data_IF_252847503421
#
_entry.id   IF_252847503421
#
_cell.length_a   1.000
_cell.length_b   1.000
_cell.length_c   1.000
_cell.angle_alpha   90.00
_cell.angle_beta   90.00
_cell.angle_gamma   90.00
#
_symmetry.space_group_name_H-M   'P 1'
#
loop_
_entity.id
_entity.type
_entity.pdbx_description
1 polymer ?
#
# COMPACT_ATOMS: atom_id res chain seq x y z
N UNK A 1 -25.36 -1.06 9.54
CA UNK A 1 -24.02 -2.08 10.68
C UNK A 1 -22.46 -1.32 10.35
N UNK A 2 -22.21 -1.37 9.07
CA UNK A 2 -20.99 -1.09 8.76
C UNK A 2 -20.37 0.44 10.15
N UNK A 3 -21.16 1.29 9.10
CA UNK A 3 -21.14 2.61 10.12
C UNK A 3 -21.27 2.47 11.48
N UNK A 4 -21.90 2.09 11.77
CA UNK A 4 -22.22 1.94 13.42
C UNK A 4 -21.11 1.41 14.49
N UNK A 5 -20.48 0.13 13.52
CA UNK A 5 -19.08 -0.91 14.30
C UNK A 5 -17.71 0.20 14.14
N UNK A 6 -17.64 0.96 12.79
CA UNK A 6 -17.01 1.89 12.51
C UNK A 6 -16.87 2.97 13.63
N UNK A 7 -17.88 3.58 13.85
CA UNK A 7 -18.10 4.85 14.57
C UNK A 7 -17.63 4.60 16.11
N UNK A 8 -18.42 3.24 16.70
CA UNK A 8 -17.46 2.64 17.79
C UNK A 8 -16.34 2.26 17.96
N UNK A 9 -15.91 2.38 16.96
CA UNK A 9 -13.92 2.08 17.08
C UNK A 9 -13.34 3.43 16.66
N UNK A 10 -13.80 3.92 15.85
CA UNK A 10 -13.15 5.35 16.13
C UNK A 10 -13.68 6.33 17.25
N UNK A 11 -14.62 6.40 18.03
CA UNK A 11 -15.25 6.75 19.09
C UNK A 11 -14.01 6.56 19.98
N UNK A 12 -13.20 5.89 20.47
CA UNK A 12 -11.65 5.24 20.85
C UNK A 12 -10.90 6.39 20.63
N UNK A 13 -10.59 6.96 19.81
CA UNK A 13 -9.76 8.10 19.24
C UNK A 13 -9.75 9.59 20.11
N UNK A 14 -8.58 9.94 20.57
CA UNK A 14 -8.41 11.19 21.45
C UNK A 14 -8.27 11.88 20.38
N UNK A 15 -7.83 12.09 19.34
CA UNK A 15 -8.12 13.06 18.01
C UNK A 15 -9.19 13.24 17.62
N UNK A 16 -9.94 14.64 17.41
CA UNK A 16 -10.78 14.83 16.37
C UNK A 16 -10.57 14.10 15.07
N UNK A 17 -11.76 13.66 15.00
CA UNK A 17 -12.11 12.97 13.25
C UNK A 17 -12.95 13.36 12.50
N UNK A 18 -12.67 13.97 10.92
CA UNK A 18 -14.15 13.65 10.33
C UNK A 18 -14.57 12.61 8.93
N UNK A 19 -15.26 12.11 8.92
CA UNK A 19 -15.39 11.26 7.84
C UNK A 19 -16.11 11.57 6.83
N UNK A 20 -16.07 11.91 5.77
CA UNK A 20 -16.93 12.33 4.48
C UNK A 20 -17.22 11.06 2.96
N UNK A 21 -17.88 10.84 2.17
CA UNK A 21 -17.90 10.44 0.71
C UNK A 21 -16.42 11.27 0.17
N UNK A 22 -15.75 11.66 -1.12
CA UNK A 22 -15.49 12.11 -1.87
C UNK A 22 -15.89 11.45 -3.38
N UNK A 23 -16.51 12.52 -3.81
CA UNK A 23 -17.04 11.78 -4.89
C UNK A 23 -16.16 12.19 -6.43
N UNK A 24 -15.40 10.92 -6.87
CA UNK A 24 -14.27 10.60 -7.97
C UNK A 24 -14.71 10.46 -9.14
N UNK A 25 -16.14 10.96 -9.17
CA UNK A 25 -16.69 10.81 -10.69
C UNK A 25 -16.70 9.71 -11.60
N UNK A 26 -16.99 8.95 -12.64
CA UNK A 26 -17.37 8.42 -13.22
C UNK A 26 -15.78 7.29 -13.70
N UNK A 27 -14.84 7.06 -12.49
CA UNK A 27 -13.45 6.14 -12.56
C UNK A 27 -14.10 4.79 -12.99
N UNK A 28 -14.44 4.03 -12.32
CA UNK A 28 -14.78 2.67 -12.83
C UNK A 28 -16.42 2.39 -13.34
N UNK A 29 -17.32 3.05 -12.09
CA UNK A 29 -18.52 2.90 -12.55
C UNK A 29 -19.57 4.01 -12.86
N UNK A 30 -20.44 4.55 -12.89
CA UNK A 30 -20.95 6.13 -13.59
C UNK A 30 -21.25 6.38 -12.46
N UNK A 31 -20.83 6.61 -11.42
CA UNK A 31 -20.61 7.83 -9.96
C UNK A 31 -19.79 7.03 -8.61
N UNK A 32 -18.64 7.11 -8.83
CA UNK A 32 -17.85 6.62 -7.72
C UNK A 32 -17.44 7.34 -6.40
N UNK A 33 -17.43 7.23 -5.51
CA UNK A 33 -17.15 7.77 -4.44
C UNK A 33 -16.39 6.69 -3.03
N UNK A 34 -15.45 7.73 -2.58
CA UNK A 34 -14.21 6.97 -1.75
C UNK A 34 -14.66 7.64 -0.52
N UNK A 35 -15.29 6.51 0.68
CA UNK A 35 -14.68 6.98 2.06
C UNK A 35 -13.92 7.74 2.35
N UNK A 36 -13.89 8.71 3.08
CA UNK A 36 -12.72 8.94 3.77
C UNK A 36 -12.75 9.67 4.78
N UNK A 37 -11.40 9.15 5.52
CA UNK A 37 -11.57 9.92 7.14
C UNK A 37 -10.14 10.65 7.53
N UNK A 38 -10.59 11.92 8.06
CA UNK A 38 -8.85 12.58 7.73
C UNK A 38 -9.26 13.26 9.87
N UNK A 39 -7.77 13.17 9.92
CA UNK A 39 -7.01 13.76 11.55
C UNK A 39 -6.48 15.33 11.01
N UNK A 40 -6.72 15.88 11.50
CA UNK A 40 -5.54 17.27 12.39
C UNK A 40 -5.04 17.81 10.87
N UNK A 41 -5.80 18.37 9.67
CA UNK A 41 -6.41 18.65 8.57
C UNK A 41 -6.04 19.64 8.54
N UNK A 42 -5.64 20.86 9.41
CA UNK A 42 -5.44 22.22 10.15
C UNK A 42 -3.52 22.06 9.97
N UNK A 43 -2.59 21.19 10.51
CA UNK A 43 -1.77 21.37 10.33
C UNK A 43 -0.86 20.94 8.68
N UNK A 44 0.38 22.03 9.04
CA UNK A 44 1.11 22.72 7.61
C UNK A 44 1.73 21.53 6.83
N UNK A 45 2.07 20.88 7.69
CA UNK A 45 2.97 19.35 7.50
C UNK A 45 2.65 18.43 6.71
N UNK A 46 3.44 18.09 5.57
CA UNK A 46 3.40 17.16 4.56
C UNK A 46 2.18 16.09 5.07
N UNK A 47 1.15 15.82 4.64
CA UNK A 47 0.15 15.24 4.82
C UNK A 47 0.32 13.63 4.29
N UNK A 48 -0.14 12.70 5.38
CA UNK A 48 0.37 11.15 5.19
C UNK A 48 -1.29 10.52 4.89
N UNK A 49 -1.06 9.35 4.13
CA UNK A 49 -2.20 8.96 3.30
C UNK A 49 -2.01 7.42 3.36
N UNK A 50 -3.09 6.43 4.20
CA UNK A 50 -3.09 5.60 4.23
C UNK A 50 -3.93 4.44 3.85
N UNK A 51 -3.40 3.24 2.91
CA UNK A 51 -4.51 2.58 1.95
C UNK A 51 -4.31 0.81 2.80
N UNK A 52 -5.40 0.79 3.26
CA UNK A 52 -5.25 -0.55 3.56
C UNK A 52 -5.82 -2.13 2.99
N UNK A 53 -5.00 -3.15 3.33
CA UNK A 53 -5.10 -4.21 3.29
C UNK A 53 -6.34 -5.12 2.48
N UNK A 54 -6.18 -6.16 2.01
CA UNK A 54 -7.26 -7.06 1.36
C UNK A 54 -8.44 -7.24 2.37
N UNK A 55 -9.72 -7.34 3.06
CA UNK A 55 -10.18 -7.37 3.55
C UNK A 55 -10.50 -6.79 5.04
N UNK A 56 -9.88 -5.76 5.22
CA UNK A 56 -9.68 -4.50 6.08
C UNK A 56 -10.59 -3.27 5.28
N UNK A 57 -10.46 -1.93 6.58
CA UNK A 57 -10.83 -0.87 5.78
C UNK A 57 -10.22 0.43 6.98
N UNK A 58 -10.45 1.90 7.08
CA UNK A 58 -10.28 2.39 7.51
C UNK A 58 -9.98 2.43 8.91
N UNK A 59 -11.25 1.67 9.93
CA UNK A 59 -10.92 1.83 11.07
C UNK A 59 -9.96 0.77 11.80
N UNK A 60 -9.13 -0.30 10.80
CA UNK A 60 -8.17 -1.15 11.53
C UNK A 60 -6.89 -0.21 11.97
N UNK A 61 -6.74 1.03 11.25
CA UNK A 61 -5.77 2.33 11.39
C UNK A 61 -6.05 2.95 12.60
N UNK A 62 -6.27 2.41 13.58
CA UNK A 62 -7.31 3.18 15.23
C UNK A 62 -6.19 3.49 16.22
N UNK A 63 -5.26 2.16 15.79
CA UNK A 63 -4.07 2.40 16.36
C UNK A 63 -2.85 3.12 16.13
N UNK A 64 -3.25 3.74 15.06
CA UNK A 64 -1.76 4.62 14.53
C UNK A 64 -2.74 6.35 14.02
N UNK A 65 -4.03 6.21 14.20
CA UNK A 65 -4.18 7.67 14.15
C UNK A 65 -3.88 8.60 15.04
N UNK A 66 -3.96 8.20 15.94
CA UNK A 66 -3.36 9.55 17.20
C UNK A 66 -2.14 9.80 17.14
N UNK A 67 -1.53 8.73 17.02
CA UNK A 67 -0.41 8.81 17.01
C UNK A 67 0.71 10.05 15.78
N UNK A 68 -0.22 9.28 14.74
CA UNK A 68 0.21 10.09 13.34
C UNK A 68 -0.55 11.28 12.96
N UNK A 69 -1.43 11.27 13.53
CA UNK A 69 -2.30 12.69 13.78
C UNK A 69 -1.62 14.00 14.54
N UNK A 70 -0.68 13.36 15.68
CA UNK A 70 0.03 13.93 16.75
C UNK A 70 0.75 15.74 15.94
N UNK A 71 1.35 14.91 14.67
CA UNK A 71 2.64 15.45 13.80
C UNK A 71 2.08 16.18 12.64
N UNK A 72 0.99 15.46 12.06
CA UNK A 72 0.22 16.11 10.81
C UNK A 72 -0.57 15.68 10.35
N UNK A 73 -1.52 15.97 9.16
CA UNK A 73 -2.99 16.12 7.90
C UNK A 73 -2.80 14.28 8.12
N UNK A 74 -3.55 13.59 8.21
CA UNK A 74 -3.73 11.82 8.09
C UNK A 74 -4.80 12.04 7.65
N UNK A 75 -5.00 11.10 6.40
CA UNK A 75 -6.36 10.58 5.62
C UNK A 75 -6.27 9.23 5.29
N UNK A 76 -6.89 8.53 5.63
CA UNK A 76 -7.70 7.62 5.30
C UNK A 76 -8.36 6.68 4.54
N UNK A 77 -8.46 6.17 3.48
CA UNK A 77 -9.24 5.93 2.59
C UNK A 77 -10.15 4.06 2.50
N UNK A 78 -11.15 4.52 2.80
CA UNK A 78 -11.38 2.62 1.88
C UNK A 78 -11.59 3.06 0.52
N UNK A 79 -10.88 1.96 -0.21
CA UNK A 79 -10.39 1.33 -1.13
C UNK A 79 -11.63 1.18 -2.36
N UNK A 80 -11.67 1.66 -3.76
CA UNK A 80 -12.59 1.53 -4.20
C UNK A 80 -12.79 0.03 -4.71
N UNK A 81 -14.26 -0.38 -4.07
CA UNK A 81 -15.00 -1.66 -4.06
C UNK A 81 -14.92 -2.11 -2.42
N UNK A 82 -14.07 -1.51 -1.14
CA UNK A 82 -14.26 -1.90 -0.71
C UNK A 82 -14.56 -0.90 1.20
N UNK A 83 -14.74 -1.76 1.88
CA UNK A 83 -15.07 -0.95 3.09
C UNK A 83 -16.56 -0.18 2.76
N UNK A 84 -16.88 1.14 2.74
CA UNK A 84 -17.85 2.35 2.93
C UNK A 84 -17.89 2.65 1.28
N UNK A 85 -16.63 2.42 0.64
CA UNK A 85 -16.48 2.98 -0.89
C UNK A 85 -17.78 2.60 -1.54
N UNK A 86 -17.75 2.92 -2.66
CA UNK A 86 -18.79 2.64 -3.68
C UNK A 86 -18.21 1.34 -4.45
N UNK A 87 -18.95 0.15 -4.95
CA UNK A 87 -18.82 -1.20 -5.36
C UNK A 87 -18.74 -0.98 -6.79
N UNK A 88 -17.94 -1.01 -7.83
CA UNK A 88 -18.18 -1.13 -9.11
C UNK A 88 -17.76 -2.19 -9.85
N UNK A 89 -18.04 -2.29 -10.92
CA UNK A 89 -17.76 -3.72 -11.34
C UNK A 89 -16.20 -3.80 -12.33
N UNK A 90 -15.19 -4.28 -11.56
CA UNK A 90 -13.76 -3.89 -11.65
C UNK A 90 -13.16 -4.72 -13.11
N UNK A 91 -12.15 -4.73 -13.56
CA UNK A 91 -12.20 -5.49 -15.34
C UNK A 91 -11.81 -6.67 -14.31
N UNK A 92 -11.90 -8.44 -15.44
CA UNK A 92 -11.62 -9.11 -14.89
C UNK A 92 -9.91 -9.50 -15.12
N UNK A 93 -9.45 -8.66 -15.60
CA UNK A 93 -7.79 -8.36 -16.63
C UNK A 93 -6.78 -7.72 -15.31
N UNK A 94 -6.01 -8.50 -14.78
CA UNK A 94 -5.02 -8.10 -13.95
C UNK A 94 -4.56 -6.90 -14.37
N UNK A 95 -3.67 -6.53 -15.23
CA UNK A 95 -3.82 -4.98 -15.51
C UNK A 95 -4.26 -3.98 -15.43
N UNK A 96 -5.65 -3.75 -15.98
CA UNK A 96 -6.77 -2.99 -16.11
C UNK A 96 -7.18 -2.74 -14.74
N UNK A 97 -7.63 -4.21 -14.00
CA UNK A 97 -7.66 -4.31 -12.41
C UNK A 97 -7.25 -3.55 -11.17
N UNK A 98 -5.90 -3.47 -11.54
CA UNK A 98 -4.95 -2.45 -11.31
C UNK A 98 -5.09 -1.13 -11.04
N UNK A 99 -4.99 -0.52 -12.52
CA UNK A 99 -4.88 0.36 -13.57
C UNK A 99 -6.23 1.41 -12.66
N UNK A 100 -7.50 0.74 -12.67
CA UNK A 100 -9.04 1.50 -12.08
C UNK A 100 -8.57 1.77 -10.81
N UNK A 101 -8.64 0.88 -10.17
CA UNK A 101 -7.54 0.90 -8.70
C UNK A 101 -6.68 1.89 -8.32
N UNK A 102 -6.14 2.18 -8.84
CA UNK A 102 -4.68 3.06 -9.07
C UNK A 102 -4.80 4.74 -9.54
N UNK A 103 -5.82 4.67 -10.56
CA UNK A 103 -6.94 5.98 -10.87
C UNK A 103 -7.90 6.07 -10.00
N UNK A 104 -8.53 5.13 -9.58
CA UNK A 104 -9.40 5.69 -8.15
C UNK A 104 -8.64 6.59 -6.90
N UNK A 105 -7.40 6.25 -6.71
CA UNK A 105 -6.24 6.83 -5.49
C UNK A 105 -6.31 8.41 -6.55
N UNK A 106 -5.74 8.53 -7.70
CA UNK A 106 -5.57 9.64 -8.32
C UNK A 106 -6.25 10.91 -8.77
N UNK A 107 -7.61 10.14 -8.70
CA UNK A 107 -8.82 10.91 -8.77
C UNK A 107 -8.92 11.31 -7.38
N UNK A 108 -9.36 10.48 -6.54
CA UNK A 108 -9.51 11.03 -4.96
C UNK A 108 -8.41 11.75 -4.74
N UNK A 109 -7.33 12.13 -4.75
CA UNK A 109 -6.58 13.09 -4.80
C UNK A 109 -6.65 14.10 -4.90
N UNK A 110 -7.40 14.34 -6.54
CA UNK A 110 -7.18 15.61 -7.20
C UNK A 110 -8.13 15.85 -6.59
N UNK A 111 -9.36 15.40 -6.02
CA UNK A 111 -10.69 15.94 -5.63
C UNK A 111 -10.03 16.51 -4.40
N UNK A 112 -9.21 15.73 -3.34
CA UNK A 112 -8.88 16.35 -2.22
C UNK A 112 -7.58 17.44 -2.32
N UNK A 113 -7.41 18.09 -3.56
CA UNK A 113 -6.45 18.71 -3.62
C UNK A 113 -5.13 18.93 -3.44
N UNK A 114 -4.88 17.08 -3.13
CA UNK A 114 -3.41 17.23 -2.00
C UNK A 114 -2.49 17.05 -3.04
N UNK A 115 -1.65 18.03 -3.39
CA UNK A 115 -0.27 18.33 -4.40
C UNK A 115 0.58 17.16 -4.07
N UNK A 116 0.81 16.97 -2.88
CA UNK A 116 2.18 16.05 -2.12
C UNK A 116 1.73 15.08 -0.73
N UNK A 117 2.29 14.03 -0.85
CA UNK A 117 2.13 13.65 0.23
C UNK A 117 3.00 12.71 0.37
N UNK A 118 3.22 11.61 1.43
CA UNK A 118 3.51 10.37 2.42
C UNK A 118 2.32 9.66 1.84
N UNK A 119 3.01 8.26 1.08
CA UNK A 119 1.83 7.54 0.75
C UNK A 119 2.33 5.88 1.83
N UNK A 120 1.88 5.45 2.05
CA UNK A 120 1.81 4.68 3.52
C UNK A 120 0.45 3.21 2.60
N UNK A 121 0.96 2.36 2.54
CA UNK A 121 0.08 1.23 2.40
C UNK A 121 0.32 0.20 2.78
N UNK A 122 -0.52 -1.27 3.27
CA UNK A 122 -0.71 -2.64 3.95
C UNK A 122 -1.08 -3.48 3.15
N UNK A 123 -0.14 -4.64 2.72
CA UNK A 123 -0.70 -5.88 2.02
C UNK A 123 -0.86 -5.27 0.86
N UNK A 124 -2.10 -5.73 0.41
CA UNK A 124 -2.51 -5.10 -1.26
C UNK A 124 -2.56 -3.64 -1.36
N UNK A 125 -2.83 -2.84 -0.35
CA UNK A 125 -2.59 -1.42 -0.20
C UNK A 125 -1.33 -0.87 -0.34
N UNK A 126 -0.17 -1.92 -0.08
CA UNK A 126 1.16 -1.36 -0.51
C UNK A 126 1.47 -1.80 -1.70
N UNK A 127 0.89 -2.73 -2.23
CA UNK A 127 0.93 -3.23 -4.05
C UNK A 127 0.51 -2.06 -4.37
N UNK A 128 -0.81 -1.43 -4.30
CA UNK A 128 -1.21 -0.48 -4.95
C UNK A 128 -0.59 1.26 -4.81
N UNK A 129 -0.06 1.39 -3.26
CA UNK A 129 0.98 2.42 -3.42
C UNK A 129 2.03 2.52 -4.07
N UNK A 130 2.65 1.23 -4.16
CA UNK A 130 4.32 0.86 -4.88
C UNK A 130 3.72 1.09 -6.49
N UNK A 131 2.25 0.73 -7.15
CA UNK A 131 1.85 1.33 -9.07
C UNK A 131 1.77 2.47 -8.59
N UNK A 132 0.60 3.18 -7.73
CA UNK A 132 0.53 4.70 -8.00
C UNK A 132 1.98 5.45 -7.90
N UNK A 133 3.14 5.35 -6.99
CA UNK A 133 4.21 5.60 -7.14
C UNK A 133 4.59 5.63 -8.06
N UNK A 134 5.15 4.63 -9.15
CA UNK A 134 5.48 4.76 -10.09
C UNK A 134 4.72 5.32 -11.27
N UNK A 135 3.62 5.73 -11.26
CA UNK A 135 2.45 6.16 -12.31
C UNK A 135 2.54 7.99 -12.38
N UNK A 136 2.43 8.32 -11.12
CA UNK A 136 2.50 9.32 -10.10
C UNK A 136 3.40 9.62 -9.15
N UNK A 137 5.05 9.75 -10.05
CA UNK A 137 6.49 10.03 -8.90
C UNK A 137 6.21 11.85 -8.30
N UNK A 138 6.11 12.31 -9.24
CA UNK A 138 5.66 13.85 -8.86
C UNK A 138 4.83 14.12 -7.64
N UNK A 139 3.71 12.96 -7.12
CA UNK A 139 2.95 13.26 -5.74
C UNK A 139 3.30 12.60 -4.34
N UNK A 140 4.57 11.64 -4.42
CA UNK A 140 4.97 10.91 -3.52
C UNK A 140 5.86 11.68 -3.00
N UNK A 141 5.80 11.88 -1.73
CA UNK A 141 7.10 12.33 -0.91
C UNK A 141 8.25 10.94 -0.44
N UNK A 142 7.49 10.33 0.11
CA UNK A 142 8.28 9.06 0.75
C UNK A 142 7.19 7.78 0.81
N UNK A 143 7.34 6.52 0.08
CA UNK A 143 7.00 5.61 -0.02
C UNK A 143 7.30 4.31 1.07
N UNK A 144 6.10 4.38 1.68
CA UNK A 144 5.84 3.74 3.24
C UNK A 144 5.41 2.09 2.78
N UNK A 145 6.03 1.15 2.85
CA UNK A 145 5.00 -0.33 2.34
C UNK A 145 5.08 -1.04 3.64
N UNK A 146 4.33 -1.33 4.22
CA UNK A 146 3.84 -1.97 5.37
C UNK A 146 3.56 -3.66 5.04
N UNK A 147 4.43 -4.59 5.19
CA UNK A 147 4.21 -6.10 5.37
C UNK A 147 3.56 -6.33 3.90
N UNK A 148 4.00 -5.54 2.35
CA UNK A 148 3.46 -5.60 1.16
C UNK A 148 3.20 -6.83 0.71
N UNK A 149 2.10 -7.28 -0.09
CA UNK A 149 1.59 -7.72 -0.87
C UNK A 149 2.17 -7.92 -2.09
N UNK A 150 2.41 -8.91 -2.82
CA UNK A 150 2.69 -9.14 -4.31
C UNK A 150 3.91 -8.27 -4.84
N UNK A 151 5.09 -8.09 -3.87
CA UNK A 151 6.41 -7.59 -4.31
C UNK A 151 7.51 -8.99 -5.49
N UNK A 152 7.43 -10.42 -4.56
CA UNK A 152 8.26 -11.20 -4.81
C UNK A 152 7.36 -11.38 -6.30
N UNK A 153 8.12 -12.53 -7.36
CA UNK A 153 7.65 -13.21 -8.47
C UNK A 153 7.48 -14.79 -7.76
N UNK A 154 6.56 -15.03 -8.57
CA UNK A 154 6.22 -16.50 -7.96
C UNK A 154 6.92 -17.44 -8.34
N UNK A 155 7.47 -18.71 -7.07
CA UNK A 155 8.30 -19.21 -7.67
C UNK A 155 8.20 -20.67 -9.06
N UNK A 156 9.54 -20.77 -9.61
CA UNK A 156 8.67 -22.29 -10.42
C UNK A 156 8.20 -22.74 -10.13
N UNK A 157 7.05 -23.59 -10.95
CA UNK A 157 6.20 -24.58 -10.58
C UNK A 157 6.87 -25.96 -10.44
N UNK A 158 7.66 -25.84 -10.79
CA UNK A 158 9.10 -27.43 -10.10
C UNK A 158 9.02 -26.81 -8.45
N UNK A 159 9.54 -25.58 -7.93
CA UNK A 159 9.58 -25.35 -6.81
C UNK A 159 8.42 -25.55 -6.08
N UNK A 160 7.41 -25.47 -6.51
CA UNK A 160 6.33 -25.26 -5.69
C UNK A 160 5.48 -27.01 -5.88
N UNK A 161 5.65 -28.14 -6.81
CA UNK A 161 5.23 -29.08 -7.10
C UNK A 161 5.93 -30.45 -6.11
N UNK A 162 7.09 -30.07 -5.67
CA UNK A 162 8.20 -30.90 -5.15
C UNK A 162 7.51 -30.75 -3.57
N UNK A 163 7.03 -30.03 -2.54
CA UNK A 163 6.41 -30.15 -1.56
C UNK A 163 5.30 -30.42 -0.70
N UNK A 164 4.24 -29.82 -2.03
CA UNK A 164 2.57 -30.22 -1.50
C UNK A 164 1.73 -31.47 -1.72
N UNK A 165 1.11 -31.82 -0.99
CA UNK A 165 0.46 -33.33 -0.83
C UNK A 165 -0.65 -32.97 -2.14
N UNK A 166 -1.15 -34.25 -2.67
CA UNK A 166 -2.05 -34.58 -3.98
C UNK A 166 -3.32 -33.71 -3.06
N UNK A 167 -3.40 -34.23 -2.01
CA UNK A 167 -5.26 -33.65 -1.10
C UNK A 167 -5.18 -32.34 -1.40
N UNK A 168 -3.87 -31.76 -0.62
CA UNK A 168 -4.10 -29.94 -0.76
C UNK A 168 -4.15 -29.73 -2.28
N UNK A 169 -3.64 -29.93 -3.61
CA UNK A 169 -3.94 -29.74 -4.37
C UNK A 169 -4.92 -29.69 -4.58
N UNK A 170 -5.66 -30.61 -4.65
CA UNK A 170 -7.16 -30.82 -4.84
C UNK A 170 -8.30 -29.97 -4.56
N UNK A 171 -7.87 -29.84 -2.87
CA UNK A 171 -8.73 -28.15 -2.63
C UNK A 171 -7.98 -27.02 -3.26
N UNK A 172 -7.26 -26.73 -3.57
CA UNK A 172 -6.53 -25.69 -4.02
C UNK A 172 -7.42 -25.46 -5.26
N UNK A 173 -6.98 -26.50 -6.01
CA UNK A 173 -8.36 -26.58 -6.98
C UNK A 173 -9.34 -26.09 -7.07
N UNK A 174 -10.26 -26.55 -5.85
CA UNK A 174 -11.62 -26.17 -5.87
C UNK A 174 -11.82 -24.96 -5.44
N UNK A 175 -10.93 -24.35 -4.53
CA UNK A 175 -10.85 -23.41 -4.06
C UNK A 175 -10.03 -22.04 -4.63
N UNK A 176 -9.72 -22.49 -5.80
CA UNK A 176 -9.12 -21.16 -6.79
C UNK A 176 -10.35 -19.80 -7.45
N UNK A 177 -11.29 -20.84 -8.12
CA UNK A 177 -12.30 -19.84 -8.72
C UNK A 177 -12.89 -18.95 -7.40
N UNK A 178 -12.88 -19.37 -6.10
CA UNK A 178 -13.76 -18.92 -4.86
C UNK A 178 -12.95 -17.30 -4.63
N UNK A 179 -13.59 -16.49 -4.71
CA UNK A 179 -13.16 -15.22 -3.79
C UNK A 179 -12.76 -15.47 -2.37
N UNK A 180 -11.63 -14.74 -2.02
CA UNK A 180 -10.71 -15.10 -0.64
C UNK A 180 -11.56 -14.70 0.35
N UNK A 181 -12.77 -14.08 0.21
CA UNK A 181 -13.72 -13.83 1.42
C UNK A 181 -14.80 -14.20 1.04
N UNK A 182 -15.02 -15.28 0.47
CA UNK A 182 -16.19 -15.83 -0.05
C UNK A 182 -16.79 -16.54 1.00
N UNK A 183 -15.70 -17.53 2.16
CA UNK A 183 -16.49 -17.84 3.49
C UNK A 183 -17.17 -17.03 4.18
N UNK A 184 -16.68 -16.00 4.41
CA UNK A 184 -17.39 -14.43 5.17
C UNK A 184 -18.83 -14.65 4.75
N UNK A 185 -19.09 -13.80 3.69
CA UNK A 185 -20.22 -13.96 2.83
C UNK A 185 -21.44 -15.05 3.05
N UNK A 186 -21.63 -16.41 2.72
CA UNK A 186 -21.59 -17.37 2.78
C UNK A 186 -22.17 -17.80 3.95
N UNK A 187 -21.24 -17.46 5.49
CA UNK A 187 -21.51 -17.98 6.46
C UNK A 187 -22.92 -16.69 6.87
N UNK A 188 -23.46 -15.70 6.00
CA UNK A 188 -24.09 -15.00 6.45
C UNK A 188 -24.00 -14.09 7.69
N UNK A 189 -25.01 -14.01 8.75
CA UNK A 189 -25.33 -14.05 10.35
C UNK A 189 -24.43 -14.66 11.24
N UNK A 190 -23.63 -15.64 10.94
CA UNK A 190 -22.64 -16.25 11.48
C UNK A 190 -21.23 -15.89 11.10
N UNK A 191 -21.13 -14.85 9.81
CA UNK A 191 -19.80 -14.94 9.57
C UNK A 191 -18.70 -13.73 10.26
N UNK A 192 -19.37 -13.09 11.73
CA UNK A 192 -18.70 -12.38 12.64
C UNK A 192 -17.90 -13.47 13.32
N UNK A 193 -18.94 -13.97 14.37
CA UNK A 193 -18.32 -15.68 15.28
C UNK A 193 -17.34 -16.30 14.04
N UNK A 194 -17.44 -16.68 12.61
CA UNK A 194 -16.80 -17.04 12.38
C UNK A 194 -15.31 -16.26 11.91
N UNK A 195 -15.48 -15.09 11.99
CA UNK A 195 -14.05 -13.94 11.92
C UNK A 195 -13.47 -14.66 13.08
N UNK A 196 -14.49 -14.42 14.37
CA UNK A 196 -13.27 -14.82 15.60
C UNK A 196 -13.20 -16.24 16.49
N UNK A 197 -13.58 -16.87 15.64
CA UNK A 197 -12.77 -18.46 15.39
C UNK A 197 -12.09 -18.47 15.08
N UNK A 198 -12.13 -18.15 13.40
CA UNK A 198 -10.72 -18.14 12.67
C UNK A 198 -9.62 -17.04 12.89
N UNK A 199 -10.14 -16.15 13.14
CA UNK A 199 -8.70 -15.22 13.44
C UNK A 199 -9.26 -14.64 14.85
N UNK A 200 -8.75 -15.45 16.35
CA UNK A 200 -8.77 -14.92 17.10
C UNK A 200 -7.10 -13.81 17.56
N UNK A 201 -6.81 -13.89 16.91
CA UNK A 201 -5.76 -13.16 16.69
C UNK A 201 -5.39 -11.06 16.08
N UNK A 202 -6.82 -11.13 15.25
CA UNK A 202 -6.89 -9.92 14.93
C UNK A 202 -7.68 -9.19 15.74
N UNK A 203 -8.71 -10.14 16.87
CA UNK A 203 -9.60 -9.28 17.48
C UNK A 203 -8.75 -9.21 18.92
N UNK A 204 -7.61 -10.09 19.37
CA UNK A 204 -7.16 -9.46 20.83
C UNK A 204 -5.94 -8.29 20.32
N UNK A 205 -5.69 -8.13 18.96
CA UNK A 205 -4.89 -7.07 18.77
C UNK A 205 -5.09 -5.48 19.04
N UNK A 206 -6.73 -5.41 19.24
CA UNK A 206 -7.07 -4.36 19.46
C UNK A 206 -7.60 -4.14 20.98
N UNK A 207 -7.83 -5.36 21.60
CA UNK A 207 -8.40 -5.23 23.27
C UNK A 207 -8.19 -4.26 23.66
N UNK A 208 -6.72 -3.82 24.11
CA UNK A 208 -6.23 -2.54 25.31
C UNK A 208 -7.12 -1.11 24.53
N UNK A 209 -7.03 -1.10 22.88
CA UNK A 209 -8.06 0.28 22.56
C UNK A 209 -8.97 0.27 22.88
N UNK A 210 -9.94 -0.78 22.82
CA UNK A 210 -11.33 -0.66 22.80
C UNK A 210 -11.57 -1.04 24.25
N UNK A 211 -11.21 -1.55 25.49
CA UNK A 211 -11.08 -1.58 26.40
C UNK A 211 -12.10 -2.98 26.74
N UNK A 212 -11.61 -3.70 25.74
CA UNK A 212 -12.70 -5.08 25.72
C UNK A 212 -14.03 -5.49 25.71
N UNK A 213 -14.09 -4.48 24.66
CA UNK A 213 -15.00 -4.49 23.48
C UNK A 213 -14.49 -5.02 22.14
N UNK A 214 -14.10 -6.22 22.50
CA UNK A 214 -13.09 -6.54 20.93
C UNK A 214 -14.48 -7.42 19.66
N UNK A 215 -15.28 -7.55 19.90
CA UNK A 215 -16.79 -7.87 19.35
C UNK A 215 -17.00 -6.92 17.77
N UNK A 216 -16.55 -5.59 18.56
CA UNK A 216 -16.38 -4.46 17.38
C UNK A 216 -15.66 -4.51 16.09
N UNK A 217 -14.53 -5.47 16.80
CA UNK A 217 -14.01 -5.91 15.48
C UNK A 217 -14.39 -6.62 14.37
N UNK A 218 -14.44 -7.75 14.83
CA UNK A 218 -15.04 -8.67 14.72
C UNK A 218 -16.56 -8.60 13.49
N UNK A 219 -16.82 -7.92 13.87
CA UNK A 219 -18.38 -6.90 13.22
C UNK A 219 -18.01 -6.33 12.36
N UNK A 220 -17.46 -5.31 12.67
CA UNK A 220 -16.62 -4.56 11.54
C UNK A 220 -15.88 -5.40 10.24
N UNK A 221 -14.98 -6.03 10.89
CA UNK A 221 -14.49 -6.77 9.48
C UNK A 221 -15.37 -7.63 8.68
N UNK A 222 -16.67 -8.30 9.45
CA UNK A 222 -17.49 -9.24 8.67
C UNK A 222 -18.30 -8.08 7.98
N UNK A 223 -18.67 -6.99 8.18
CA UNK A 223 -19.69 -6.14 7.22
C UNK A 223 -18.99 -5.02 6.21
N UNK A 224 -17.43 -5.30 6.07
CA UNK A 224 -16.93 -4.96 5.75
C UNK A 224 -17.03 -6.06 4.38
N UNK A 225 -16.54 -7.23 4.78
CA UNK A 225 -16.34 -8.12 3.90
C UNK A 225 -17.62 -9.18 3.10
N UNK A 226 -18.67 -9.08 3.91
CA UNK A 226 -20.23 -9.43 3.90
C UNK A 226 -20.83 -8.59 2.56
N UNK A 227 -20.60 -7.89 2.15
CA UNK A 227 -20.93 -6.82 0.84
C UNK A 227 -20.98 -7.22 -0.30
N UNK A 228 -20.81 -6.88 -1.56
CA UNK A 228 -20.81 -7.62 -2.78
C UNK A 228 -19.91 -7.46 -2.79
N UNK A 229 -18.44 -8.20 -3.50
CA UNK A 229 -17.38 -8.55 -3.64
C UNK A 229 -16.58 -7.93 -4.97
N UNK A 230 -16.62 -6.32 -4.89
CA UNK A 230 -16.55 -5.68 -5.99
C UNK A 230 -14.99 -5.47 -5.76
N UNK A 231 -14.22 -4.91 -4.87
CA UNK A 231 -12.91 -4.83 -4.34
C UNK A 231 -11.93 -6.05 -4.82
N UNK A 232 -12.51 -7.08 -3.69
CA UNK A 232 -11.96 -8.46 -3.36
C UNK A 232 -12.12 -8.91 -5.31
N UNK A 233 -12.75 -8.59 -6.12
CA UNK A 233 -12.96 -9.46 -7.41
C UNK A 233 -11.81 -8.87 -8.29
N UNK A 234 -11.64 -7.75 -7.71
CA UNK A 234 -10.53 -6.42 -8.62
C UNK A 234 -9.11 -7.58 -7.93
N UNK A 235 -9.21 -7.70 -6.79
CA UNK A 235 -7.94 -8.29 -6.35
C UNK A 235 -7.48 -9.46 -6.86
N UNK A 236 -8.32 -10.74 -6.61
CA UNK A 236 -8.66 -11.94 -7.29
C UNK A 236 -7.68 -11.80 -9.08
N UNK A 237 -8.35 -10.97 -9.58
CA UNK A 237 -8.33 -10.79 -11.09
C UNK A 237 -6.81 -10.20 -11.08
N UNK A 238 -6.62 -9.79 -10.03
CA UNK A 238 -4.39 -9.30 -10.16
C UNK A 238 -3.83 -10.52 -9.55
N UNK A 239 -4.09 -11.79 -9.15
CA UNK A 239 -3.99 -12.48 -8.04
C UNK A 239 -3.66 -14.15 -9.32
N UNK A 240 -2.45 -14.76 -8.93
CA UNK A 240 -2.63 -16.10 -9.35
C UNK A 240 -2.11 -17.20 -8.63
N UNK A 241 -2.61 -18.24 -8.58
CA UNK A 241 -2.24 -19.65 -7.55
C UNK A 241 -2.56 -19.08 -6.49
N UNK A 242 -1.64 -19.54 -4.71
CA UNK A 242 -2.30 -19.01 -3.77
C UNK A 242 -1.62 -17.78 -3.41
N UNK A 243 -1.80 -16.64 -3.75
CA UNK A 243 -1.66 -15.24 -3.53
C UNK A 243 -0.30 -14.70 -4.20
N UNK A 244 -0.28 -14.87 -5.13
CA UNK A 244 1.22 -14.47 -5.96
C UNK A 244 0.49 -13.41 -7.04
N UNK A 245 0.94 -12.18 -6.74
CA UNK A 245 0.76 -11.24 -8.04
C UNK A 245 1.27 -11.64 -9.66
N UNK A 246 0.12 -11.26 -10.42
CA UNK A 246 0.53 -11.77 -11.57
C UNK A 246 0.82 -10.88 -12.46
N UNK A 247 1.78 -9.77 -11.88
CA UNK A 247 2.38 -8.23 -12.08
C UNK A 247 3.15 -7.87 -11.26
N UNK A 248 4.32 -8.84 -10.67
CA UNK A 248 4.97 -8.24 -9.24
C UNK A 248 5.85 -7.01 -9.11
N UNK A 249 5.69 -6.57 -8.21
CA UNK A 249 6.37 -5.43 -8.46
C UNK A 249 7.77 -5.25 -8.07
N UNK A 250 8.72 -6.29 -7.72
CA UNK A 250 9.93 -6.47 -8.37
C UNK A 250 10.38 -6.66 -9.96
N UNK A 251 9.39 -6.73 -10.82
CA UNK A 251 9.82 -6.71 -12.35
C UNK A 251 9.76 -5.58 -12.54
N UNK A 252 9.37 -4.57 -12.32
CA UNK A 252 9.08 -2.87 -12.47
C UNK A 252 9.61 -1.95 -11.41
N UNK A 253 10.55 -2.41 -10.78
CA UNK A 253 10.92 -1.72 -9.78
C UNK A 253 11.71 -0.51 -10.86
N UNK A 254 12.18 -0.44 -11.64
CA UNK A 254 13.20 0.39 -12.38
C UNK A 254 12.25 1.48 -13.06
N UNK A 255 10.90 1.08 -12.76
CA UNK A 255 9.60 2.39 -13.39
C UNK A 255 9.72 3.36 -12.14
N UNK A 256 10.08 2.77 -10.82
CA UNK A 256 9.89 3.74 -9.89
C UNK A 256 11.17 4.71 -9.51
N UNK A 257 10.85 6.06 -9.65
CA UNK A 257 12.14 7.02 -9.27
C UNK A 257 12.73 7.09 -8.55
N UNK A 258 14.30 6.96 -8.48
CA UNK A 258 15.17 6.79 -7.60
C UNK A 258 15.68 7.98 -6.32
N UNK A 259 15.00 8.79 -6.83
CA UNK A 259 14.80 9.82 -6.12
C UNK A 259 13.72 10.14 -4.71
N UNK A 260 12.42 8.77 -5.17
CA UNK A 260 11.58 9.02 -4.21
C UNK A 260 12.04 7.71 -2.91
N UNK A 261 12.11 8.64 -1.58
CA UNK A 261 12.71 7.25 -0.70
C UNK A 261 11.68 6.26 -0.34
N UNK A 262 12.14 5.36 0.39
CA UNK A 262 11.24 3.90 0.46
C UNK A 262 11.45 3.71 1.84
N UNK A 263 10.58 3.57 2.25
CA UNK A 263 10.62 3.05 3.73
C UNK A 263 9.70 1.55 3.63
N UNK A 264 10.26 0.20 3.95
CA UNK A 264 9.55 -1.46 4.14
C UNK A 264 9.75 -1.74 5.46
N UNK A 265 8.72 -1.79 5.67
CA UNK A 265 8.27 -2.34 7.02
C UNK A 265 7.86 -4.18 7.34
N UNK A 266 8.32 -4.73 7.96
CA UNK A 266 8.03 -6.45 7.80
C UNK A 266 7.72 -7.15 9.23
N UNK A 267 6.51 -8.03 9.60
CA UNK A 267 6.77 -8.86 10.53
C UNK A 267 7.26 -9.83 10.25
N UNK A 268 8.38 -9.75 11.67
CA UNK A 268 8.93 -11.43 11.95
C UNK A 268 8.46 -12.53 11.95
N UNK A 269 7.38 -12.52 12.33
CA UNK A 269 6.53 -13.48 12.09
C UNK A 269 5.16 -13.65 10.83
N UNK A 270 5.41 -12.73 10.26
CA UNK A 270 4.59 -12.57 8.93
C UNK A 270 5.12 -13.90 7.78
N UNK A 271 3.84 -14.17 6.72
CA UNK A 271 4.04 -14.77 5.88
C UNK A 271 4.74 -14.02 4.94
N UNK A 272 4.91 -12.97 4.71
CA UNK A 272 5.29 -12.39 3.43
C UNK A 272 6.94 -12.23 3.96
N UNK A 273 7.52 -12.55 3.09
CA UNK A 273 9.25 -12.91 3.05
C UNK A 273 9.26 -11.16 2.62
N UNK A 274 10.56 -10.66 3.76
CA UNK A 274 11.73 -9.51 3.95
C UNK A 274 12.18 -9.69 2.39
N UNK A 275 12.76 -10.87 1.58
CA UNK A 275 13.87 -10.94 0.72
C UNK A 275 13.54 -10.19 -0.56
N UNK A 276 12.23 -9.66 -0.72
CA UNK A 276 11.66 -8.43 -2.09
C UNK A 276 12.47 -7.43 -1.12
N UNK A 277 12.50 -6.61 -0.65
CA UNK A 277 12.34 -5.65 0.31
C UNK A 277 14.05 -5.51 0.34
N UNK A 278 14.78 -6.64 0.60
CA UNK A 278 16.41 -6.66 0.69
C UNK A 278 16.91 -6.58 -0.57
N UNK A 279 16.31 -7.24 -1.64
CA UNK A 279 16.67 -7.04 -3.03
C UNK A 279 16.46 -5.77 -3.63
N UNK A 280 15.62 -5.46 -3.20
CA UNK A 280 14.95 -3.88 -3.79
C UNK A 280 16.19 -3.00 -2.97
N UNK A 281 16.64 -2.82 -1.65
CA UNK A 281 17.72 -1.85 -0.87
C UNK A 281 18.88 -2.41 -1.51
N UNK A 282 19.37 -3.54 -1.91
CA UNK A 282 20.56 -3.68 -3.04
C UNK A 282 20.90 -3.12 -4.23
N UNK A 283 19.53 -3.17 -5.27
CA UNK A 283 19.43 -2.69 -6.46
C UNK A 283 18.99 -1.26 -6.74
N UNK A 284 18.90 -0.49 -5.43
CA UNK A 284 18.75 0.75 -5.47
C UNK A 284 19.70 1.66 -4.65
N UNK A 285 20.73 1.43 -5.07
CA UNK A 285 22.20 1.73 -4.45
C UNK A 285 21.94 3.65 -4.49
N UNK A 286 21.57 4.16 -5.64
CA UNK A 286 21.11 5.71 -5.25
C UNK A 286 20.32 5.88 -4.34
N UNK A 287 19.03 5.74 -4.33
CA UNK A 287 18.05 6.04 -3.41
C UNK A 287 18.21 5.17 -1.57
N UNK A 288 17.02 6.40 -1.12
CA UNK A 288 16.73 5.78 -0.06
C UNK A 288 16.56 4.71 0.65
N UNK A 289 16.67 3.48 0.77
CA UNK A 289 15.78 2.57 0.96
C UNK A 289 16.19 1.73 2.38
N UNK A 290 15.32 2.16 3.26
CA UNK A 290 15.08 1.62 4.90
C UNK A 290 14.48 0.03 4.84
N UNK A 291 14.73 -0.70 5.28
CA UNK A 291 13.90 -2.01 5.21
C UNK A 291 14.28 -2.52 7.11
N UNK A 292 13.10 -2.58 7.35
CA UNK A 292 13.08 -2.69 9.06
C UNK A 292 12.25 -3.91 8.99
N UNK A 293 12.45 -5.00 9.80
CA UNK A 293 11.88 -6.23 10.76
C UNK A 293 11.33 -6.14 11.87
N UNK A 294 9.84 -6.13 12.29
CA UNK A 294 9.69 -5.52 13.22
C UNK A 294 9.27 -6.88 14.15
N UNK A 295 10.46 -7.23 15.16
CA UNK A 295 10.25 -8.56 16.15
C UNK A 295 8.78 -8.56 16.56
N UNK A 296 8.53 -9.96 16.73
CA UNK A 296 7.37 -10.68 16.79
C UNK A 296 5.55 -10.01 16.58
N UNK A 297 5.99 -8.96 15.50
CA UNK A 297 4.77 -8.76 14.43
C UNK A 297 4.55 -9.70 13.77
N UNK A 298 3.53 -10.16 13.23
CA UNK A 298 2.89 -10.62 12.40
C UNK A 298 2.43 -9.39 11.06
N UNK A 299 1.48 -10.71 10.01
CA UNK A 299 1.07 -9.28 8.98
C UNK A 299 0.49 -8.29 9.18
N UNK A 300 -0.47 -8.13 9.94
CA UNK A 300 -0.34 -6.73 10.31
C UNK A 300 0.55 -5.98 11.48
N UNK A 301 1.66 -5.52 10.70
CA UNK A 301 2.38 -4.94 11.49
C UNK A 301 1.90 -3.79 12.36
N UNK A 302 1.25 -2.70 11.75
CA UNK A 302 0.46 -1.40 12.69
C UNK A 302 -0.30 -1.78 13.45
N UNK A 303 -0.80 -2.95 13.63
CA UNK A 303 -1.80 -3.53 14.95
C UNK A 303 -0.93 -4.27 16.02
N UNK A 304 -0.26 -5.19 15.48
CA UNK A 304 0.78 -6.10 16.53
C UNK A 304 1.94 -5.47 16.98
N UNK A 305 2.48 -4.32 16.44
CA UNK A 305 3.30 -3.62 17.57
C UNK A 305 3.38 -2.20 16.99
N UNK A 306 1.91 -1.43 17.20
CA UNK A 306 1.61 0.14 16.86
C UNK A 306 2.68 1.07 17.28
N UNK A 307 3.35 0.69 18.39
CA UNK A 307 4.50 1.93 19.06
C UNK A 307 5.41 1.56 18.12
N UNK A 308 5.78 0.89 17.74
CA UNK A 308 7.36 0.26 16.89
C UNK A 308 7.09 1.09 15.47
N UNK A 309 5.74 0.14 14.84
CA UNK A 309 5.14 0.80 13.51
C UNK A 309 5.27 2.24 13.22
N UNK A 310 4.06 3.01 14.54
CA UNK A 310 4.05 4.50 14.56
C UNK A 310 5.51 5.16 14.49
N UNK A 311 6.49 4.76 14.97
CA UNK A 311 7.63 5.44 15.13
C UNK A 311 8.24 5.25 14.35
N UNK A 312 8.40 4.25 13.16
CA UNK A 312 9.20 3.74 11.52
C UNK A 312 8.43 5.08 11.45
N UNK A 313 7.09 4.94 10.68
CA UNK A 313 6.49 5.79 10.02
C UNK A 313 6.63 7.54 10.67
N UNK A 314 6.51 7.48 11.64
CA UNK A 314 6.86 9.17 12.12
C UNK A 314 8.46 9.84 11.33
N UNK A 315 9.56 8.81 11.69
CA UNK A 315 10.95 8.94 11.78
C UNK A 315 11.27 8.95 9.45
N UNK A 316 10.10 8.38 8.60
CA UNK A 316 9.99 8.34 7.26
C UNK A 316 9.45 9.83 7.24
N UNK A 317 8.33 9.97 7.83
CA UNK A 317 7.81 11.06 7.33
C UNK A 317 8.17 12.91 7.98
N UNK A 318 9.04 12.28 8.89
CA UNK A 318 10.43 13.60 9.06
C UNK A 318 11.82 13.35 8.07
N UNK A 319 11.97 12.75 7.22
CA UNK A 319 13.16 12.54 6.53
C UNK A 319 12.49 13.29 5.40
N UNK A 320 10.78 12.56 4.97
CA UNK A 320 10.38 13.81 4.05
C UNK A 320 9.90 14.89 3.81
N UNK A 321 9.62 15.45 5.48
CA UNK A 321 10.25 16.84 5.46
C UNK A 321 11.36 17.71 5.39
N UNK A 322 12.58 16.48 5.63
CA UNK A 322 13.92 17.36 6.16
C UNK A 322 14.19 17.50 4.22
N UNK A 323 14.62 18.55 3.86
CA UNK A 323 15.07 18.61 2.47
C UNK A 323 17.01 18.26 2.32
N UNK A 324 16.54 17.19 0.93
CA UNK A 324 17.93 17.36 0.25
C UNK A 324 19.39 16.16 1.14
N UNK A 325 19.72 17.01 2.61
CA UNK A 325 20.71 16.87 2.94
C UNK A 325 20.44 15.62 3.42
N UNK A 326 19.91 14.60 4.04
CA UNK A 326 19.94 13.40 4.39
C UNK A 326 20.14 12.37 3.39
N UNK A 327 19.17 12.83 2.39
CA UNK A 327 19.32 11.78 1.07
C UNK A 327 20.89 12.04 0.59
N UNK A 328 21.72 13.20 0.44
CA UNK A 328 22.80 13.28 0.29
C UNK A 328 23.43 12.28 1.08
N UNK A 329 23.66 12.07 2.24
CA UNK A 329 24.47 11.54 3.50
C UNK A 329 24.10 10.04 3.17
N UNK A 330 23.09 9.42 3.10
CA UNK A 330 22.26 7.99 2.92
C UNK A 330 23.48 7.56 1.75
N UNK A 331 23.14 8.30 0.42
CA UNK A 331 23.73 8.34 -0.97
C UNK A 331 24.96 8.33 -0.61
N UNK A 332 25.93 8.95 0.08
CA UNK A 332 27.32 8.53 0.38
C UNK A 332 27.76 7.82 0.93
N UNK A 333 26.94 6.82 1.95
CA UNK A 333 27.07 5.76 2.78
C UNK A 333 27.04 4.51 2.08
N UNK A 334 25.94 4.30 1.12
CA UNK A 334 25.67 3.33 0.33
C UNK A 334 26.70 3.37 -0.77
N UNK A 335 27.56 4.45 -1.22
CA UNK A 335 28.65 4.25 -2.18
C UNK A 335 29.81 3.83 -1.63
N UNK A 336 30.04 4.27 -0.42
CA UNK A 336 31.27 4.01 0.61
C UNK A 336 31.31 2.38 0.30
N UNK A 337 30.04 1.41 1.17
CA UNK A 337 30.05 0.69 1.47
C UNK A 337 29.79 -0.53 0.10
N UNK A 338 29.74 -0.05 -1.23
CA UNK A 338 29.44 -0.51 -2.40
C UNK A 338 31.09 -0.59 -2.76
N UNK A 339 31.67 0.35 -2.55
CA UNK A 339 32.72 0.55 -2.47
C UNK A 339 34.12 -0.09 -1.71
N UNK A 340 34.02 -0.56 -0.70
CA UNK A 340 34.40 -1.27 0.51
C UNK A 340 34.26 -2.36 0.60
N UNK A 341 33.25 -2.89 -0.53
CA UNK A 341 32.70 -4.33 -0.87
C UNK A 341 33.24 -4.96 -2.01
N UNK A 342 34.05 -4.48 -3.19
CA UNK A 342 34.23 -4.19 -4.27
C UNK A 342 32.88 -4.51 -5.51
N UNK A 343 31.88 -4.13 -4.88
CA UNK A 343 30.38 -3.89 -6.08
C UNK A 343 30.60 -3.03 -6.95
N UNK A 344 31.70 -2.63 -7.98
CA UNK A 344 32.14 -1.23 -8.46
C UNK A 344 30.82 -1.04 -9.65
N UNK A 345 30.79 -2.66 -10.15
CA UNK A 345 29.85 -2.95 -11.05
C UNK A 345 28.74 -2.50 -11.45
N UNK A 346 28.28 -1.94 -10.70
CA UNK A 346 26.66 -1.23 -10.41
C UNK A 346 26.93 0.32 -10.71
N UNK A 347 27.81 0.98 -10.39
CA UNK A 347 28.14 2.66 -10.23
C UNK A 347 28.08 2.71 -11.41
N UNK A 348 28.06 2.34 -12.74
CA UNK A 348 28.39 2.50 -14.25
C UNK A 348 27.28 3.21 -14.91
N UNK A 349 26.12 2.19 -14.64
CA UNK A 349 24.71 2.26 -15.17
C UNK A 349 24.34 3.20 -14.84
N UNK A 350 24.47 4.15 -14.02
CA UNK A 350 23.74 5.49 -13.82
C UNK A 350 23.70 6.86 -14.07
N UNK A 351 25.44 6.91 -14.50
CA UNK A 351 25.78 8.08 -15.15
C UNK A 351 25.89 8.23 -16.28
N UNK A 352 24.69 8.22 -17.04
CA UNK A 352 23.52 8.60 -18.27
C UNK A 352 24.57 10.49 -18.29
N UNK A 353 25.39 10.62 -18.76
CA UNK A 353 25.40 12.23 -18.93
C UNK A 353 24.34 12.77 -19.70
N UNK A 354 23.83 14.21 -19.30
CA UNK A 354 22.40 15.15 -20.16
C UNK A 354 22.80 14.86 -21.30
N UNK A 355 21.63 14.27 -22.01
CA UNK A 355 22.32 15.06 -23.59
C UNK A 355 22.37 16.17 -23.55
N UNK A 356 23.36 17.10 -23.84
CA UNK A 356 23.49 17.95 -24.76
C UNK A 356 23.09 17.94 -25.79
N UNK A 357 21.88 19.05 -25.82
CA UNK A 357 20.75 19.57 -26.50
C UNK A 357 22.28 20.56 -27.62
N UNK A 358 22.09 19.98 -28.58
CA UNK A 358 23.05 21.00 -29.97
C UNK A 358 22.22 22.09 -30.36
N UNK A 359 22.61 23.45 -29.80
CA UNK A 359 22.26 24.44 -30.41
C UNK A 359 22.50 24.98 -31.97
N UNK A 360 22.36 24.10 -32.85
CA UNK A 360 23.18 24.31 -33.79
C UNK A 360 22.11 23.69 -34.87
N UNK A 361 20.86 23.18 -35.07
CA UNK A 361 19.98 23.16 -35.77
C UNK A 361 18.38 24.66 -35.71
N UNK A 362 18.55 25.41 -35.20
CA UNK A 362 17.68 26.68 -35.39
C UNK A 362 18.48 27.93 -36.23
N UNK A 363 19.16 28.06 -37.09
CA UNK A 363 19.89 29.31 -37.52
C UNK A 363 19.60 28.81 -39.33
N UNK A 364 18.73 27.80 -39.59
CA UNK A 364 18.38 27.91 -40.93
C UNK A 364 17.45 27.77 -41.74
N UNK A 365 16.17 28.27 -40.81
CA UNK A 365 14.70 28.61 -41.01
C UNK A 365 14.18 29.60 -41.62
N UNK A 366 15.44 30.61 -41.44
CA UNK A 366 15.16 32.29 -41.92
C UNK A 366 15.78 32.96 -43.12
N UNK A 367 15.79 32.20 -43.69
CA UNK A 367 15.82 33.26 -45.45
C UNK A 367 14.45 32.55 -46.25
N UNK A 368 14.36 34.47 -46.68
CA UNK A 368 13.06 34.69 -47.43
C UNK A 368 13.57 34.14 -48.99
N UNK A 369 12.47 33.44 -49.34
CA UNK A 369 12.61 32.95 -50.96
C UNK A 369 12.13 34.35 -51.82
N UNK A 370 13.17 34.68 -52.49
CA UNK A 370 12.58 35.79 -53.59
C UNK A 370 12.44 35.22 -54.87
N UNK A 371 11.83 35.60 -55.49
CA UNK A 371 11.00 35.61 -57.22
C UNK A 371 10.30 34.06 -57.40
#
# INVERSE_FOLDING_TARGET
MLRAAEKKILSCLKTAYRGWYVDIGPVVGTADKIWTISLNEESAKTPIVLLHGLGAGVALWCLNFDALASQRPVYAIDLLGFGRSSRPVFSSEAKEAEEQLVRSIEEWRREMQLEKFVLLGHSMGGFLAASYTMQHPERVKHLILADPWGFPERPSEVAIKANVPLWVKAIAFVVQPLNPLWAVRVAGPFGQWLIEKTRPDIVKKFSSFLKDDTGVISQYIHQCNAQTPSGESAFHAMMQGFGWAKNPIVKRMDKLNPEIPITLLYGSRSWVDNSAGEAIKQSRLSSYVNVQVITGAGHHVYADKSDIFNKYVLEACTLSDSTQSLLNSHIHASLKYAIENNDLSKIESNTSEPQRIDEEQELDAQRPRSS
#
